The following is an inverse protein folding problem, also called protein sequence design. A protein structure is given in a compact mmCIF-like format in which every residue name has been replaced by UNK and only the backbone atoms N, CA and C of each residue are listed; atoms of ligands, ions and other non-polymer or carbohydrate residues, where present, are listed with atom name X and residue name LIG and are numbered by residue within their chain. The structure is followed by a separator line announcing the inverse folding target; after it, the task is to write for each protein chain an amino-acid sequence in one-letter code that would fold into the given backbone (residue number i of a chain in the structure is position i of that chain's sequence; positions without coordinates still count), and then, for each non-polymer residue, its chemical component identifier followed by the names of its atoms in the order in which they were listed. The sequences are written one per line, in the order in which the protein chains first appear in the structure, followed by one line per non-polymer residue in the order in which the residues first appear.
data_IF_451718074047
#
_entry.id   IF_451718074047
#
_cell.length_a   1.000
_cell.length_b   1.000
_cell.length_c   1.000
_cell.angle_alpha   90.00
_cell.angle_beta   90.00
_cell.angle_gamma   90.00
#
_symmetry.space_group_name_H-M   'P 1'
#
loop_
_entity.id
_entity.type
_entity.pdbx_description
1 polymer ?
#
# COMPACT_ATOMS: atom_id res chain seq x y z
N UNK A 1 2.36 -1.07 -9.09
CA UNK A 1 1.43 -2.35 -9.32
C UNK A 1 1.09 -2.03 -10.88
N UNK A 2 0.73 -3.00 -11.12
CA UNK A 2 -0.17 -3.11 -12.89
C UNK A 2 -1.28 -2.47 -12.71
N UNK A 3 -1.94 -1.99 -13.57
CA UNK A 3 -3.23 -1.40 -13.97
C UNK A 3 -3.66 -2.29 -14.92
N UNK A 4 -5.05 -2.48 -14.60
CA UNK A 4 -5.73 -3.44 -15.18
C UNK A 4 -6.02 -3.03 -16.66
N UNK A 5 -5.93 -1.85 -17.45
CA UNK A 5 -5.88 -1.08 -18.66
C UNK A 5 -4.74 -1.71 -19.21
N UNK A 6 -3.36 -1.90 -19.12
CA UNK A 6 -2.67 -2.43 -19.83
C UNK A 6 -3.01 -4.00 -20.00
N UNK A 7 -3.84 -4.42 -19.75
CA UNK A 7 -4.60 -5.94 -19.76
C UNK A 7 -5.26 -6.26 -20.82
N UNK A 8 -6.12 -5.23 -20.64
CA UNK A 8 -7.26 -5.43 -22.27
C UNK A 8 -6.24 -5.39 -23.88
N UNK A 9 -6.51 -6.44 -23.71
CA UNK A 9 -6.37 -6.92 -25.01
C UNK A 9 -7.44 -7.22 -26.54
N UNK A 10 -7.16 -7.03 -27.30
CA UNK A 10 -7.58 -6.71 -28.93
C UNK A 10 -7.94 -8.56 -29.10
N UNK A 11 -9.05 -8.49 -29.57
CA UNK A 11 -9.77 -10.28 -30.59
C UNK A 11 -8.93 -10.02 -31.51
N UNK A 12 -8.41 -11.07 -31.34
CA UNK A 12 -7.35 -11.61 -32.76
C UNK A 12 -8.51 -12.39 -33.82
N UNK A 13 -9.28 -11.92 -34.62
CA UNK A 13 -9.64 -12.84 -35.76
C UNK A 13 -8.83 -13.36 -36.59
N UNK A 14 -8.88 -14.69 -36.51
CA UNK A 14 -8.52 -15.79 -37.73
C UNK A 14 -8.94 -15.99 -39.02
N UNK A 15 -9.07 -17.14 -40.21
CA UNK A 15 -9.02 -16.85 -41.13
C UNK A 15 -10.62 -17.36 -41.10
N UNK A 16 -10.94 -16.81 -42.57
CA UNK A 16 -12.31 -17.88 -42.75
C UNK A 16 -12.85 -18.76 -42.58
N UNK A 17 -11.65 -20.02 -42.80
CA UNK A 17 -12.25 -21.07 -43.07
C UNK A 17 -12.08 -21.86 -41.56
N UNK A 18 -11.68 -21.20 -40.48
CA UNK A 18 -11.88 -22.10 -39.32
C UNK A 18 -12.76 -21.28 -38.04
N UNK A 19 -12.99 -19.68 -38.84
CA UNK A 19 -13.82 -19.08 -37.60
C UNK A 19 -12.87 -19.39 -36.30
N UNK A 20 -11.76 -19.29 -36.17
CA UNK A 20 -11.35 -19.44 -34.60
C UNK A 20 -10.79 -18.10 -34.12
N UNK A 21 -11.17 -17.89 -33.18
CA UNK A 21 -10.94 -16.35 -32.17
C UNK A 21 -10.51 -16.49 -31.07
N UNK A 22 -9.15 -15.90 -30.87
CA UNK A 22 -8.80 -15.86 -29.20
C UNK A 22 -8.63 -15.11 -29.13
N UNK A 23 -8.99 -14.89 -27.52
CA UNK A 23 -9.51 -13.69 -26.64
C UNK A 23 -8.19 -13.95 -25.73
N UNK A 24 -8.40 -12.84 -24.96
CA UNK A 24 -7.28 -12.84 -23.60
C UNK A 24 -8.37 -12.21 -22.99
N UNK A 25 -8.36 -13.50 -21.59
CA UNK A 25 -9.18 -12.86 -20.91
C UNK A 25 -8.45 -12.71 -19.04
N UNK A 26 -9.00 -12.69 -17.73
CA UNK A 26 -8.74 -12.46 -16.79
C UNK A 26 -9.24 -13.36 -16.04
N UNK A 27 -8.35 -14.19 -15.32
CA UNK A 27 -8.82 -15.13 -14.36
C UNK A 27 -8.55 -14.86 -12.82
N UNK A 28 -9.45 -14.39 -11.98
CA UNK A 28 -9.34 -13.95 -10.82
C UNK A 28 -9.08 -15.32 -10.12
N UNK A 29 -7.52 -15.01 -9.49
CA UNK A 29 -7.15 -16.03 -8.65
C UNK A 29 -7.26 -15.74 -7.08
N UNK A 30 -6.75 -14.45 -6.45
CA UNK A 30 -6.93 -14.09 -5.12
C UNK A 30 -7.48 -12.60 -5.12
N UNK A 31 -8.89 -12.61 -3.90
CA UNK A 31 -8.79 -11.57 -3.60
C UNK A 31 -8.90 -11.61 -2.36
N UNK A 32 -7.94 -10.68 -1.68
CA UNK A 32 -7.53 -10.48 -0.10
C UNK A 32 -7.30 -9.15 0.03
N UNK A 33 -7.72 -9.38 1.48
CA UNK A 33 -7.69 -7.79 2.76
C UNK A 33 -7.06 -8.30 3.94
N UNK A 34 -6.15 -7.59 4.03
CA UNK A 34 -5.35 -7.72 5.05
C UNK A 34 -5.10 -6.28 5.70
N UNK A 35 -4.36 -6.41 6.84
CA UNK A 35 -4.50 -5.19 7.44
C UNK A 35 -2.59 -5.55 8.05
N UNK A 36 -2.37 -4.53 7.48
CA UNK A 36 -0.35 -4.47 7.68
C UNK A 36 -0.30 -3.81 8.68
N UNK A 37 0.37 -3.71 9.98
CA UNK A 37 0.91 -3.23 11.08
C UNK A 37 2.30 -2.95 10.66
N UNK A 38 2.54 -1.68 11.39
CA UNK A 38 4.26 -1.16 11.32
C UNK A 38 4.17 -0.60 12.41
N UNK A 39 5.21 -0.62 13.33
CA UNK A 39 5.86 -0.08 14.25
C UNK A 39 7.38 1.03 14.12
N UNK A 40 7.09 2.26 13.99
CA UNK A 40 8.07 3.36 13.84
C UNK A 40 8.10 4.08 15.11
N UNK A 41 9.62 4.72 15.21
CA UNK A 41 9.92 5.67 16.14
C UNK A 41 10.61 7.19 15.38
N UNK A 42 10.41 7.94 15.44
CA UNK A 42 10.91 9.39 15.45
C UNK A 42 11.62 10.17 16.34
N UNK A 43 12.91 10.68 16.26
CA UNK A 43 13.48 11.46 17.23
C UNK A 43 13.25 12.94 16.98
N UNK A 44 12.81 13.95 17.24
CA UNK A 44 12.84 15.51 17.24
C UNK A 44 13.89 15.86 17.26
N UNK A 45 14.06 16.76 15.65
CA UNK A 45 15.33 17.48 15.75
C UNK A 45 15.55 18.22 16.51
N UNK A 46 16.91 18.87 17.11
CA UNK A 46 17.22 19.73 17.57
C UNK A 46 16.28 21.04 17.57
N UNK A 47 16.09 21.39 16.29
CA UNK A 47 15.20 22.66 16.41
C UNK A 47 14.21 22.59 16.47
N UNK A 48 13.41 21.85 16.80
CA UNK A 48 12.15 21.17 17.25
C UNK A 48 11.61 21.23 18.60
N UNK A 49 10.68 22.20 19.67
CA UNK A 49 10.59 21.95 20.75
C UNK A 49 9.99 20.78 21.64
N UNK A 50 9.96 20.38 22.79
CA UNK A 50 9.39 19.08 23.25
C UNK A 50 7.84 18.95 22.77
N UNK A 51 7.39 17.84 23.16
CA UNK A 51 5.72 17.04 22.79
C UNK A 51 5.70 17.32 23.96
N UNK A 52 4.53 18.14 24.67
CA UNK A 52 3.71 18.09 25.52
C UNK A 52 2.44 17.22 25.42
N UNK A 53 2.15 18.04 24.25
CA UNK A 53 0.43 16.88 23.96
C UNK A 53 -0.19 17.51 22.35
N UNK A 54 -0.24 16.26 21.92
CA UNK A 54 -0.41 16.04 20.33
C UNK A 54 -1.74 16.50 20.19
N UNK A 55 -2.36 17.30 19.52
CA UNK A 55 -3.52 17.98 19.31
C UNK A 55 -4.32 17.42 17.87
N UNK A 56 -3.19 16.95 16.64
CA UNK A 56 -3.56 16.97 15.59
C UNK A 56 -3.01 15.77 14.84
N UNK A 57 -3.09 14.63 13.94
CA UNK A 57 -2.34 14.04 13.68
C UNK A 57 -3.05 13.60 12.15
N UNK A 58 -2.22 13.63 11.27
CA UNK A 58 -2.23 12.91 9.99
C UNK A 58 -0.88 11.96 9.46
N UNK A 59 -2.00 10.88 8.84
CA UNK A 59 -0.58 9.73 8.08
C UNK A 59 -1.47 9.74 6.47
N UNK A 60 -0.20 10.10 5.68
CA UNK A 60 0.20 10.10 4.14
C UNK A 60 0.90 8.89 3.46
N UNK A 61 0.31 8.00 2.72
CA UNK A 61 1.35 7.24 1.49
C UNK A 61 1.82 7.96 0.53
N UNK A 62 2.85 7.87 -0.11
CA UNK A 62 3.29 7.85 -0.39
C UNK A 62 4.45 7.26 -1.72
N UNK A 63 4.36 6.89 -2.48
CA UNK A 63 5.05 6.55 -3.55
C UNK A 63 5.13 4.88 -2.98
N UNK A 64 3.84 4.49 -3.21
CA UNK A 64 3.43 3.08 -2.80
C UNK A 64 3.99 2.47 -3.72
N UNK A 65 4.53 1.04 -3.93
CA UNK A 65 4.94 0.41 -5.05
C UNK A 65 4.40 -0.99 -4.49
N UNK A 66 4.34 -2.01 -5.53
CA UNK A 66 4.02 -3.57 -4.97
C UNK A 66 4.66 -4.36 -6.26
N UNK A 67 4.69 -5.86 -5.51
CA UNK A 67 5.74 -7.13 -6.24
C UNK A 67 5.15 -7.92 -5.67
N UNK A 68 4.73 -8.70 -6.74
CA UNK A 68 4.70 -10.48 -6.44
C UNK A 68 6.22 -11.07 -6.56
N UNK A 69 6.78 -11.68 -5.55
CA UNK A 69 7.59 -12.68 -5.17
C UNK A 69 7.38 -13.51 -4.34
N UNK A 70 7.28 -14.99 -4.82
CA UNK A 70 7.35 -15.95 -4.21
C UNK A 70 6.17 -16.59 -3.29
N UNK A 71 4.73 -16.02 -3.68
CA UNK A 71 3.80 -16.04 -2.79
C UNK A 71 3.36 -15.10 -2.10
N UNK A 72 3.86 -13.98 -2.14
CA UNK A 72 3.70 -12.76 -1.64
C UNK A 72 3.65 -11.59 -2.17
N UNK A 73 2.45 -10.63 -1.64
CA UNK A 73 3.18 -9.13 -2.17
C UNK A 73 3.51 -8.61 -1.00
N UNK A 74 4.88 -7.72 -1.61
CA UNK A 74 5.59 -6.71 -1.22
C UNK A 74 5.07 -5.41 -1.33
N UNK A 75 5.49 -4.69 -0.52
CA UNK A 75 4.95 -2.97 -0.58
C UNK A 75 5.60 -2.44 -0.12
N UNK A 76 6.55 -1.23 -0.83
CA UNK A 76 7.49 -0.60 0.01
C UNK A 76 7.00 0.75 -0.77
N UNK A 77 7.18 1.72 -0.10
CA UNK A 77 7.06 3.22 -0.46
C UNK A 77 7.62 3.92 1.10
N UNK A 78 6.70 4.95 1.22
CA UNK A 78 6.57 6.00 2.54
C UNK A 78 5.77 6.93 3.10
N UNK A 79 5.87 6.74 4.76
CA UNK A 79 4.47 7.27 5.29
C UNK A 79 5.14 8.33 5.74
N UNK A 80 4.15 9.40 5.03
CA UNK A 80 4.39 10.85 5.84
C UNK A 80 3.50 11.13 7.08
N UNK A 81 4.35 11.18 8.31
CA UNK A 81 3.80 10.97 9.58
C UNK A 81 3.60 12.66 9.99
N UNK A 82 2.52 13.45 10.03
CA UNK A 82 2.54 14.85 10.29
C UNK A 82 1.48 14.79 11.68
N UNK A 83 1.89 15.63 12.52
CA UNK A 83 1.77 16.16 14.11
C UNK A 83 1.79 17.76 14.08
N UNK A 84 0.75 18.25 14.71
CA UNK A 84 0.42 19.79 15.39
C UNK A 84 0.22 19.44 17.24
N UNK A 85 1.04 20.03 17.63
CA UNK A 85 1.65 19.88 19.23
C UNK A 85 2.08 21.07 20.32
N UNK A 86 1.05 20.72 21.54
CA UNK A 86 1.60 22.14 21.95
C UNK A 86 2.91 21.63 22.82
N UNK A 87 3.99 22.67 22.82
CA UNK A 87 5.34 22.48 23.02
C UNK A 87 5.32 23.02 24.82
N UNK A 88 4.06 23.69 25.33
CA UNK A 88 4.40 24.03 26.53
C UNK A 88 3.50 23.90 27.66
N UNK A 89 4.14 23.34 28.66
CA UNK A 89 3.63 23.00 30.38
C UNK A 89 2.45 23.66 30.61
N UNK A 90 2.46 25.10 30.62
CA UNK A 90 1.56 25.71 30.96
C UNK A 90 0.96 26.77 29.62
N UNK A 91 -0.37 26.70 29.08
CA UNK A 91 -0.53 27.52 28.44
C UNK A 91 -0.56 27.11 26.86
N UNK A 92 -0.73 27.32 26.47
CA UNK A 92 -0.65 26.98 24.74
C UNK A 92 0.44 27.64 24.09
N UNK A 93 1.11 26.35 23.18
CA UNK A 93 1.82 27.41 21.67
C UNK A 93 2.02 25.80 20.91
N UNK A 94 1.78 26.21 19.74
CA UNK A 94 1.64 25.20 18.98
C UNK A 94 2.84 25.36 18.16
N UNK A 95 3.13 23.96 17.81
CA UNK A 95 4.41 23.42 16.89
C UNK A 95 3.86 22.75 15.83
N UNK A 96 4.67 22.25 14.72
CA UNK A 96 4.37 21.63 13.81
C UNK A 96 5.72 20.47 13.59
N UNK A 97 5.46 19.67 13.51
CA UNK A 97 6.52 18.38 13.33
C UNK A 97 6.29 16.99 12.09
N UNK A 98 7.10 17.42 11.75
CA UNK A 98 7.27 16.13 10.13
C UNK A 98 7.72 14.83 9.56
N UNK A 99 7.83 14.22 9.95
CA UNK A 99 8.71 13.04 9.24
C UNK A 99 8.12 11.73 8.49
N UNK A 100 8.78 11.27 7.61
CA UNK A 100 8.42 10.23 6.31
C UNK A 100 9.20 9.46 7.54
N UNK A 101 8.56 7.94 7.15
CA UNK A 101 9.07 6.51 7.71
C UNK A 101 8.78 5.82 6.47
N UNK A 102 9.79 4.90 6.41
CA UNK A 102 9.67 3.66 5.25
C UNK A 102 8.48 2.95 5.03
N UNK A 103 7.70 2.50 3.88
CA UNK A 103 7.01 1.37 4.23
C UNK A 103 7.24 0.09 4.26
N UNK A 104 7.17 -0.78 4.92
CA UNK A 104 7.87 -1.61 4.20
C UNK A 104 6.90 -3.00 4.88
N UNK A 105 6.08 -3.48 3.77
CA UNK A 105 5.06 -4.44 4.46
C UNK A 105 4.77 -5.43 3.46
N UNK A 106 4.41 -6.71 4.30
CA UNK A 106 4.21 -7.75 3.00
C UNK A 106 3.07 -8.66 3.35
N UNK A 107 2.05 -9.26 2.72
CA UNK A 107 1.13 -9.67 2.57
C UNK A 107 1.15 -11.13 1.59
N UNK A 108 0.77 -12.29 2.23
CA UNK A 108 1.41 -13.73 1.95
C UNK A 108 -0.12 -13.86 0.77
N UNK A 109 0.07 -14.18 -0.22
CA UNK A 109 -1.40 -14.43 -1.16
C UNK A 109 -1.56 -15.82 -1.66
N UNK A 110 -0.11 -16.76 -1.33
CA UNK A 110 0.04 -18.14 -2.09
C UNK A 110 0.13 -17.77 -3.19
N UNK A 111 0.18 -17.01 -4.15
CA UNK A 111 0.45 -17.27 -6.07
C UNK A 111 1.70 -17.15 -6.13
N UNK A 112 1.72 -18.24 -6.81
CA UNK A 112 3.62 -18.70 -7.47
C UNK A 112 3.80 -18.42 -8.75
N UNK A 113 2.60 -17.84 -9.88
CA UNK A 113 2.75 -17.71 -11.44
C UNK A 113 3.62 -16.66 -11.77
N UNK A 114 4.03 -17.14 -13.00
CA UNK A 114 4.60 -15.94 -13.15
C UNK A 114 3.94 -14.84 -13.79
N UNK A 115 2.49 -15.29 -15.11
CA UNK A 115 1.81 -14.81 -16.02
C UNK A 115 0.88 -14.04 -14.85
N UNK A 116 1.14 -12.97 -13.75
CA UNK A 116 -0.12 -12.40 -13.20
C UNK A 116 0.20 -11.10 -13.01
N UNK A 117 -1.47 -10.39 -12.86
CA UNK A 117 -1.65 -9.17 -13.34
C UNK A 117 -2.16 -8.94 -12.05
N UNK A 118 -1.80 -7.84 -10.93
CA UNK A 118 -2.35 -7.61 -10.03
C UNK A 118 -2.60 -6.19 -9.24
N UNK A 119 -3.22 -6.18 -8.12
CA UNK A 119 -3.96 -4.87 -8.00
C UNK A 119 -4.10 -4.36 -6.81
N UNK A 120 -2.95 -3.39 -5.96
CA UNK A 120 -3.00 -3.21 -4.04
C UNK A 120 -3.39 -1.50 -3.99
N UNK A 121 -4.50 -1.86 -3.57
CA UNK A 121 -4.87 -0.87 -2.96
C UNK A 121 -5.05 -0.54 -1.18
N UNK A 122 -4.14 0.65 -0.66
CA UNK A 122 -3.77 0.64 0.53
C UNK A 122 -4.09 1.88 1.26
N UNK A 123 -4.47 1.63 1.91
CA UNK A 123 -5.41 2.60 2.65
C UNK A 123 -5.03 3.32 4.43
N UNK A 124 -4.41 3.98 4.59
CA UNK A 124 -4.16 4.57 6.22
C UNK A 124 -5.95 4.51 7.18
N UNK A 125 -5.46 3.48 7.91
CA UNK A 125 -6.53 2.52 8.87
C UNK A 125 -6.62 3.79 10.21
N UNK A 126 -4.87 2.81 10.84
CA UNK A 126 -5.58 3.54 12.39
C UNK A 126 -3.46 4.31 12.35
N UNK A 127 -3.44 5.26 13.52
CA UNK A 127 -2.03 5.43 14.25
C UNK A 127 -2.44 5.80 15.10
N UNK A 128 -1.63 5.41 16.05
CA UNK A 128 -1.66 5.29 17.55
C UNK A 128 0.01 6.19 17.45
N UNK A 129 0.14 6.89 18.62
CA UNK A 129 1.27 7.75 18.57
C UNK A 129 1.36 7.83 20.17
N UNK A 130 2.59 7.78 20.22
CA UNK A 130 3.03 8.07 21.92
C UNK A 130 4.07 8.49 22.05
N UNK A 131 4.36 9.41 23.19
CA UNK A 131 5.68 10.34 23.05
C UNK A 131 6.46 9.97 24.16
N UNK A 132 8.18 9.68 24.03
CA UNK A 132 8.48 8.92 24.98
C UNK A 132 9.76 10.05 25.66
N UNK A 133 10.43 9.88 26.83
CA UNK A 133 11.53 10.69 26.95
C UNK A 133 12.62 10.30 26.67
N UNK A 134 13.74 10.90 26.03
CA UNK A 134 15.22 10.59 25.80
C UNK A 134 15.86 10.46 26.91
N UNK A 135 17.18 9.97 26.49
CA UNK A 135 18.11 9.81 27.26
C UNK A 135 18.35 10.84 28.44
N UNK A 136 17.81 12.57 28.13
CA UNK A 136 18.03 13.65 29.12
C UNK A 136 16.40 13.73 29.69
N UNK A 137 15.26 12.42 29.71
CA UNK A 137 14.02 13.06 30.28
C UNK A 137 13.62 13.91 29.34
N UNK A 138 13.90 14.35 28.36
CA UNK A 138 12.74 15.32 27.31
C UNK A 138 12.04 14.36 26.49
N UNK A 139 10.90 15.05 26.32
CA UNK A 139 9.85 14.20 25.58
C UNK A 139 9.94 14.50 24.13
N UNK A 140 10.63 13.61 24.00
CA UNK A 140 11.36 13.96 22.29
C UNK A 140 11.42 12.74 21.09
N UNK A 141 11.06 11.51 21.80
CA UNK A 141 10.96 10.37 20.84
C UNK A 141 9.45 9.99 20.72
N UNK A 142 9.02 10.50 19.68
CA UNK A 142 7.70 9.99 18.96
C UNK A 142 7.51 8.43 18.30
N UNK A 143 7.06 7.67 18.95
CA UNK A 143 6.99 6.24 18.31
C UNK A 143 5.12 5.86 17.73
N UNK A 144 5.40 5.81 16.75
CA UNK A 144 4.01 5.15 15.57
C UNK A 144 3.80 3.65 15.60
N UNK A 145 2.49 3.48 15.72
CA UNK A 145 2.05 2.20 15.56
C UNK A 145 1.09 2.35 14.55
N UNK A 146 1.20 2.12 13.28
CA UNK A 146 0.63 2.10 11.88
C UNK A 146 -0.21 1.01 11.72
N UNK A 147 -1.89 1.29 11.53
CA UNK A 147 -2.23 -0.06 10.65
C UNK A 147 -2.99 0.90 9.67
N UNK A 148 -2.65 -0.33 7.99
CA UNK A 148 -2.65 -0.21 6.98
C UNK A 148 -3.51 -0.98 6.32
N UNK A 149 -4.53 -0.39 5.86
CA UNK A 149 -5.96 -1.36 5.25
C UNK A 149 -5.51 -1.56 3.89
N UNK A 150 -5.19 -3.00 3.42
CA UNK A 150 -4.34 -3.35 2.09
C UNK A 150 -5.63 -4.55 1.48
N UNK A 151 -5.97 -4.25 0.26
CA UNK A 151 -7.17 -4.99 -0.65
C UNK A 151 -5.82 -5.45 -1.46
N UNK A 152 -5.99 -6.42 -2.35
CA UNK A 152 -5.63 -7.44 -3.11
C UNK A 152 -6.39 -8.15 -4.03
N UNK A 153 -5.70 -8.10 -5.16
CA UNK A 153 -6.42 -8.63 -5.98
C UNK A 153 -5.65 -9.34 -7.08
N UNK A 154 -5.74 -10.57 -7.58
CA UNK A 154 -4.79 -10.89 -8.61
C UNK A 154 -5.49 -11.67 -9.74
N UNK A 155 -5.20 -11.29 -10.53
CA UNK A 155 -5.37 -12.21 -11.66
C UNK A 155 -4.54 -12.76 -12.79
N UNK A 156 -4.66 -14.08 -13.56
CA UNK A 156 -4.05 -14.75 -14.33
C UNK A 156 -4.60 -14.45 -15.72
N UNK A 157 -3.34 -14.35 -16.89
CA UNK A 157 -3.94 -13.79 -18.05
C UNK A 157 -4.24 -15.06 -18.54
N UNK A 158 -5.77 -15.64 -19.30
CA UNK A 158 -5.74 -16.97 -19.61
C UNK A 158 -5.94 -16.53 -21.48
N UNK A 159 -5.31 -17.26 -22.52
CA UNK A 159 -5.94 -17.43 -23.76
C UNK A 159 -7.04 -18.23 -23.92
N UNK A 160 -8.35 -17.75 -23.89
CA UNK A 160 -9.89 -18.55 -24.25
C UNK A 160 -9.78 -18.62 -26.29
N UNK A 161 -9.54 -19.87 -26.58
CA UNK A 161 -10.08 -20.59 -28.09
C UNK A 161 -11.41 -20.58 -28.14
N UNK A 162 -12.23 -19.86 -29.23
CA UNK A 162 -14.01 -19.82 -29.08
C UNK A 162 -13.67 -20.38 -30.40
N UNK A 163 -14.39 -22.07 -30.92
CA UNK A 163 -14.38 -21.86 -31.97
C UNK A 163 -16.00 -21.47 -32.22
N UNK A 164 -16.36 -20.46 -33.72
CA UNK A 164 -17.10 -19.86 -34.13
C UNK A 164 -18.09 -20.75 -34.87
N UNK A 165 -18.75 -20.82 -34.95
CA UNK A 165 -19.90 -21.74 -35.96
C UNK A 165 -20.00 -21.18 -37.38
N UNK A 166 -19.51 -22.29 -38.33
CA UNK A 166 -19.41 -21.96 -39.34
C UNK A 166 -20.76 -22.16 -40.24
N UNK A 167 -21.45 -22.80 -39.94
CA UNK A 167 -22.65 -23.13 -40.52
C UNK A 167 -23.86 -22.60 -40.20
N UNK A 168 -23.92 -21.21 -40.34
CA UNK A 168 -24.41 -20.59 -39.99
C UNK A 168 -26.06 -20.43 -41.03
#
# INVERSE_FOLDING_TARGET
SRGLGDVYKRQDGSSYEQNIVEKEALKLLVVRRDICRQKSEAVLPSSKPNIREILWQSMQLRNVESRLVEGNIRLSGEILVSILYNDEEEGEHLSWYETTVPLDAQAECGVMEDDCIWQVQMVPLTMELEVKPDYDGEERILVMELALDTHIRIWKEEKIRLLTDLYS
#
